data_IF_428875956190
#
_entry.id   IF_428875956190
#
_cell.length_a   1.000
_cell.length_b   1.000
_cell.length_c   1.000
_cell.angle_alpha   90.00
_cell.angle_beta   90.00
_cell.angle_gamma   90.00
#
_symmetry.space_group_name_H-M   'P 1'
#
loop_
_entity.id
_entity.type
_entity.pdbx_description
1 polymer ?
#
# COMPACT_ATOMS: atom_id res chain seq x y z
N UNK A 1 -22.23 44.66 73.10
CA UNK A 1 -22.05 43.73 74.53
C UNK A 1 -21.10 42.49 73.67
N UNK A 2 -19.78 43.10 74.80
CA UNK A 2 -18.90 41.89 74.87
C UNK A 2 -18.12 40.93 74.66
N UNK A 3 -16.93 40.43 74.25
CA UNK A 3 -15.90 40.44 74.81
C UNK A 3 -15.41 39.06 74.80
N UNK A 4 -14.35 38.74 74.48
CA UNK A 4 -12.84 38.99 74.92
C UNK A 4 -11.69 38.02 74.32
N UNK A 5 -10.64 38.79 73.41
CA UNK A 5 -9.50 38.10 74.13
C UNK A 5 -9.30 36.46 73.59
N UNK A 6 -7.93 35.92 73.44
CA UNK A 6 -6.56 36.18 73.78
C UNK A 6 -5.69 34.88 73.61
N UNK A 7 -5.08 34.53 73.07
CA UNK A 7 -3.85 33.87 73.32
C UNK A 7 -2.79 33.85 71.85
N UNK A 8 -1.40 34.13 71.34
CA UNK A 8 -0.26 33.80 71.20
C UNK A 8 -0.15 32.38 71.09
N UNK A 9 0.42 31.89 70.85
CA UNK A 9 1.63 31.03 71.30
C UNK A 9 2.52 30.99 69.87
N UNK A 10 3.85 31.74 69.54
CA UNK A 10 4.92 31.55 68.74
C UNK A 10 5.42 30.94 69.33
N UNK A 11 5.69 29.58 68.42
CA UNK A 11 6.98 28.77 68.26
C UNK A 11 7.67 29.17 67.26
N UNK A 12 8.63 29.96 67.74
CA UNK A 12 10.01 29.97 66.47
C UNK A 12 10.94 28.93 66.75
N UNK A 13 10.64 28.31 65.67
CA UNK A 13 11.60 26.92 65.32
C UNK A 13 12.70 27.44 64.37
N UNK A 14 14.04 27.87 64.88
CA UNK A 14 15.20 28.32 64.61
C UNK A 14 15.88 26.70 63.96
N UNK A 15 15.10 26.62 62.73
CA UNK A 15 16.36 25.54 62.32
C UNK A 15 17.42 26.11 60.71
N UNK A 16 18.50 26.44 61.69
CA UNK A 16 19.73 26.82 60.88
C UNK A 16 19.76 26.55 59.86
N UNK A 17 20.28 26.95 58.89
CA UNK A 17 20.81 26.04 57.68
C UNK A 17 21.88 25.36 57.59
N UNK A 18 21.79 24.48 57.85
CA UNK A 18 23.37 23.65 57.47
C UNK A 18 23.57 23.41 55.96
N UNK A 19 23.12 24.62 55.03
CA UNK A 19 23.55 24.45 53.83
C UNK A 19 24.45 25.10 53.38
N UNK A 20 25.31 25.92 54.39
CA UNK A 20 26.44 26.43 54.11
C UNK A 20 27.94 25.55 54.31
N UNK A 21 28.02 24.23 54.79
CA UNK A 21 28.84 23.51 55.17
C UNK A 21 28.67 22.49 54.25
N UNK A 22 27.80 21.91 54.01
CA UNK A 22 27.68 21.01 52.84
C UNK A 22 28.58 21.19 51.47
N UNK A 23 28.08 22.66 50.97
CA UNK A 23 28.53 23.24 49.73
C UNK A 23 30.37 23.61 49.80
N UNK A 24 30.90 24.08 51.20
CA UNK A 24 32.00 24.54 51.38
C UNK A 24 32.60 23.30 51.28
N UNK A 25 32.37 22.38 52.28
CA UNK A 25 32.85 20.53 51.77
C UNK A 25 33.14 20.59 50.48
N UNK A 26 31.81 19.93 49.85
CA UNK A 26 31.65 20.03 47.69
C UNK A 26 32.77 20.87 47.10
N UNK A 27 32.90 21.92 47.21
CA UNK A 27 34.22 22.67 46.98
C UNK A 27 35.14 22.70 47.03
N UNK A 28 35.38 22.37 48.46
CA UNK A 28 36.87 21.79 48.77
C UNK A 28 36.96 20.53 48.35
N UNK A 29 36.37 19.40 48.02
CA UNK A 29 36.66 18.32 47.70
C UNK A 29 37.06 18.27 45.88
N UNK A 30 36.10 19.06 44.99
CA UNK A 30 36.55 19.63 43.70
C UNK A 30 38.22 20.17 43.92
N UNK A 31 37.86 21.30 44.84
CA UNK A 31 39.06 21.91 44.43
C UNK A 31 40.47 20.97 44.59
N UNK A 32 40.51 19.85 45.79
CA UNK A 32 41.33 18.99 46.08
C UNK A 32 41.60 18.44 45.03
N UNK A 33 40.44 17.81 44.46
CA UNK A 33 40.26 16.63 42.80
C UNK A 33 41.44 17.50 41.20
N UNK A 34 40.85 18.69 41.70
CA UNK A 34 41.73 19.42 40.62
C UNK A 34 42.90 20.17 40.34
N UNK A 35 42.97 20.31 41.73
CA UNK A 35 44.95 19.92 42.07
C UNK A 35 45.49 19.10 42.37
N UNK A 36 45.07 17.82 42.78
CA UNK A 36 45.78 16.66 42.58
C UNK A 36 45.98 16.48 40.98
N UNK A 37 44.96 16.79 40.18
CA UNK A 37 44.93 16.21 38.90
C UNK A 37 45.83 16.89 37.85
N UNK A 38 45.64 18.17 38.56
CA UNK A 38 46.61 19.45 38.29
C UNK A 38 48.38 18.78 38.70
N UNK A 39 48.27 18.16 39.50
CA UNK A 39 50.20 17.85 40.41
C UNK A 39 50.30 16.38 39.75
N UNK A 40 49.09 15.09 39.11
CA UNK A 40 49.46 14.15 38.49
C UNK A 40 49.83 14.54 36.81
N UNK A 41 49.10 14.87 36.00
CA UNK A 41 49.66 15.47 34.72
C UNK A 41 50.75 16.18 34.79
N UNK A 42 51.40 16.84 35.94
CA UNK A 42 52.58 17.48 36.23
C UNK A 42 53.48 16.66 36.25
N UNK A 43 53.46 15.71 37.16
CA UNK A 43 54.36 14.72 37.28
C UNK A 43 54.40 13.38 36.45
N UNK A 44 53.64 13.33 35.47
CA UNK A 44 53.50 12.83 34.42
C UNK A 44 54.22 13.31 33.24
N UNK A 45 54.33 14.58 32.93
CA UNK A 45 55.09 15.38 32.26
C UNK A 45 56.73 15.26 32.26
N UNK A 46 57.13 14.72 33.34
CA UNK A 46 58.45 14.39 32.83
C UNK A 46 58.76 13.92 31.56
N UNK A 47 60.12 13.84 31.06
CA UNK A 47 60.61 13.51 29.35
C UNK A 47 60.23 11.93 28.94
N UNK A 48 59.26 11.92 29.27
CA UNK A 48 58.96 10.95 28.32
C UNK A 48 57.53 11.47 26.98
N UNK A 49 58.17 12.39 26.55
CA UNK A 49 57.38 12.59 25.23
C UNK A 49 57.16 11.59 24.11
N UNK A 50 57.97 10.53 24.05
CA UNK A 50 58.28 9.60 23.47
C UNK A 50 56.99 8.42 23.25
N UNK A 51 56.52 8.54 24.40
CA UNK A 51 55.19 7.57 24.82
C UNK A 51 54.12 7.79 24.49
N UNK A 52 53.72 9.07 24.20
CA UNK A 52 52.66 9.75 24.40
C UNK A 52 51.89 9.83 22.72
N UNK A 53 53.05 9.64 21.69
CA UNK A 53 52.20 9.25 20.13
C UNK A 53 51.04 8.12 20.21
N UNK A 54 51.29 7.19 20.68
CA UNK A 54 50.35 5.97 20.31
C UNK A 54 49.53 5.88 21.13
N UNK A 55 49.33 6.58 22.10
CA UNK A 55 47.84 6.90 22.67
C UNK A 55 46.63 7.34 22.57
N UNK A 56 47.43 8.82 22.05
CA UNK A 56 46.61 9.46 21.26
C UNK A 56 45.47 8.80 19.83
N UNK A 57 46.48 8.08 19.40
CA UNK A 57 45.89 6.54 17.85
C UNK A 57 45.18 5.97 18.75
N UNK A 58 45.03 5.83 19.80
CA UNK A 58 44.37 4.32 20.69
C UNK A 58 43.03 5.38 20.92
N UNK A 59 42.89 6.02 21.43
CA UNK A 59 41.93 6.29 21.99
C UNK A 59 40.42 7.36 21.17
N UNK A 60 41.11 7.68 19.60
CA UNK A 60 40.29 7.86 18.51
C UNK A 60 39.62 6.69 17.88
N UNK A 61 40.40 5.60 17.98
CA UNK A 61 39.88 4.16 17.23
C UNK A 61 38.86 3.76 18.28
N UNK A 62 39.10 3.70 19.62
CA UNK A 62 38.11 3.22 20.16
C UNK A 62 36.82 4.06 20.42
N UNK A 63 36.91 5.17 20.09
CA UNK A 63 35.34 5.73 19.99
C UNK A 63 34.84 5.73 18.79
N UNK A 64 35.59 5.92 17.61
CA UNK A 64 35.17 5.65 16.25
C UNK A 64 34.00 3.80 16.55
N UNK A 65 35.39 2.99 16.90
CA UNK A 65 34.75 1.47 17.11
C UNK A 65 33.23 1.45 17.76
N UNK A 66 32.89 2.26 19.18
CA UNK A 66 31.85 2.75 19.41
C UNK A 66 30.59 3.00 19.36
N UNK A 67 31.26 4.14 17.93
CA UNK A 67 30.15 4.61 17.38
C UNK A 67 29.41 3.45 16.36
N UNK A 68 30.12 2.77 15.81
CA UNK A 68 29.71 2.14 14.42
C UNK A 68 28.82 0.74 15.41
N UNK A 69 29.36 0.98 17.02
CA UNK A 69 28.90 -0.51 17.31
C UNK A 69 27.26 0.00 17.71
N UNK A 70 27.00 1.22 17.82
CA UNK A 70 25.75 1.83 18.80
C UNK A 70 25.32 2.02 16.79
N UNK A 71 25.75 2.17 15.52
CA UNK A 71 25.18 2.15 14.44
C UNK A 71 24.20 0.88 13.96
N UNK A 72 25.17 0.17 14.21
CA UNK A 72 25.05 -1.65 14.18
C UNK A 72 23.64 -2.29 15.35
N UNK A 73 23.62 -1.49 16.00
CA UNK A 73 22.36 -1.98 17.30
C UNK A 73 20.80 -1.47 17.29
N UNK A 74 21.29 -0.20 15.94
CA UNK A 74 20.10 0.41 15.89
C UNK A 74 19.54 0.24 14.58
N UNK A 75 20.29 0.00 13.91
CA UNK A 75 20.16 -0.64 12.34
C UNK A 75 19.40 -2.08 12.38
N UNK A 76 19.92 -2.88 13.59
CA UNK A 76 19.22 -3.88 13.76
C UNK A 76 18.20 -4.17 14.69
N UNK A 77 17.43 -3.04 15.42
CA UNK A 77 16.27 -2.90 16.19
C UNK A 77 15.29 -1.89 14.72
N UNK A 78 15.85 -1.61 14.09
CA UNK A 78 14.89 -1.18 13.34
C UNK A 78 14.67 -2.75 12.03
N UNK A 79 15.47 -3.37 12.13
CA UNK A 79 15.33 -4.03 11.37
C UNK A 79 14.27 -5.28 12.09
N UNK A 80 14.76 -5.91 13.18
CA UNK A 80 13.27 -5.91 13.94
C UNK A 80 12.10 -5.87 14.01
N UNK A 81 12.07 -4.02 14.23
CA UNK A 81 10.55 -3.75 14.29
C UNK A 81 10.30 -4.06 12.65
N UNK A 82 10.43 -3.73 11.75
CA UNK A 82 10.03 -3.84 10.25
C UNK A 82 9.29 -5.06 9.78
N UNK A 83 10.65 -6.25 10.47
CA UNK A 83 10.28 -7.83 10.74
C UNK A 83 8.95 -7.87 10.93
N UNK A 84 9.03 -7.62 12.29
CA UNK A 84 7.80 -7.52 13.28
C UNK A 84 6.30 -6.73 12.70
N UNK A 85 6.33 -5.93 11.92
CA UNK A 85 5.42 -5.09 10.96
C UNK A 85 4.97 -5.87 9.87
N UNK A 86 5.64 -6.20 9.40
CA UNK A 86 5.62 -6.79 8.05
C UNK A 86 4.82 -8.80 8.36
N UNK A 87 5.36 -9.42 9.26
CA UNK A 87 4.87 -10.51 10.20
C UNK A 87 3.15 -9.93 10.89
N UNK A 88 2.94 -8.43 11.13
CA UNK A 88 2.09 -7.93 11.41
C UNK A 88 1.08 -7.98 10.63
N UNK A 89 1.24 -7.24 9.30
CA UNK A 89 0.84 -7.01 8.13
C UNK A 89 0.66 -8.53 7.18
N UNK A 90 0.89 -9.71 7.15
CA UNK A 90 1.31 -10.84 6.64
C UNK A 90 -0.33 -11.31 7.43
N UNK A 91 -0.01 -11.42 8.35
CA UNK A 91 -1.18 -11.85 9.80
C UNK A 91 -2.85 -11.18 9.15
N UNK A 92 -2.58 -9.86 9.03
CA UNK A 92 -3.48 -9.51 8.68
C UNK A 92 -3.97 -9.80 7.22
N UNK A 93 -3.52 -9.66 6.39
CA UNK A 93 -3.75 -10.45 4.82
C UNK A 93 -4.37 -11.90 4.94
N UNK A 94 -3.38 -12.23 5.52
CA UNK A 94 -4.18 -13.56 5.50
C UNK A 94 -5.12 -14.35 6.29
N UNK A 95 -5.41 -13.33 7.90
CA UNK A 95 -7.07 -13.09 8.13
C UNK A 95 -8.02 -12.86 7.35
N UNK A 96 -7.72 -11.51 6.56
CA UNK A 96 -8.56 -11.29 5.86
C UNK A 96 -8.96 -12.00 4.59
N UNK A 97 -8.09 -12.88 3.90
CA UNK A 97 -8.05 -14.26 2.64
C UNK A 97 -9.08 -15.06 3.64
N UNK A 98 -8.90 -15.21 4.72
CA UNK A 98 -9.80 -16.73 5.32
C UNK A 98 -11.19 -16.14 5.81
N UNK A 99 -11.40 -14.47 5.89
CA UNK A 99 -12.67 -14.18 5.76
C UNK A 99 -13.52 -14.42 4.51
N UNK A 100 -12.63 -13.56 3.62
CA UNK A 100 -13.20 -13.97 2.18
C UNK A 100 -13.57 -15.00 2.02
N UNK A 101 -12.68 -16.25 1.78
CA UNK A 101 -13.26 -17.95 1.80
C UNK A 101 -14.30 -17.95 2.54
N UNK A 102 -14.50 -17.62 3.59
CA UNK A 102 -16.28 -17.99 4.10
C UNK A 102 -17.01 -17.41 4.02
N UNK A 103 -16.70 -15.97 3.93
CA UNK A 103 -18.28 -15.09 3.18
C UNK A 103 -18.59 -15.89 1.16
N UNK A 104 -17.94 -16.05 0.41
CA UNK A 104 -17.42 -16.78 -0.51
C UNK A 104 -18.08 -18.17 -0.47
N UNK A 105 -18.00 -19.17 0.69
CA UNK A 105 -18.66 -20.15 1.13
C UNK A 105 -20.01 -20.07 1.22
N UNK A 106 -20.23 -19.08 2.24
CA UNK A 106 -21.84 -18.63 2.54
C UNK A 106 -22.56 -17.92 1.58
N UNK A 107 -22.39 -17.32 0.74
CA UNK A 107 -22.53 -17.11 -1.20
C UNK A 107 -22.57 -17.94 -1.65
N UNK A 108 -22.10 -19.15 -1.77
CA UNK A 108 -22.59 -20.19 -2.40
C UNK A 108 -23.56 -21.04 -1.69
N UNK A 109 -23.92 -20.88 -0.72
CA UNK A 109 -24.94 -21.64 0.42
C UNK A 109 -25.98 -21.15 0.00
N UNK A 110 -25.95 -19.77 0.09
CA UNK A 110 -27.14 -18.93 -0.09
C UNK A 110 -27.94 -19.37 -1.61
N UNK A 111 -26.86 -19.10 -2.98
CA UNK A 111 -26.88 -19.85 -4.01
C UNK A 111 -27.50 -20.83 -4.02
N UNK A 112 -27.21 -21.98 -3.63
CA UNK A 112 -27.87 -23.43 -3.42
C UNK A 112 -29.61 -23.06 -2.72
N UNK A 113 -29.13 -22.78 -2.21
CA UNK A 113 -30.72 -22.44 -1.57
C UNK A 113 -31.65 -21.16 -1.75
N UNK A 114 -31.49 -20.51 -2.76
CA UNK A 114 -32.06 -20.21 -3.38
C UNK A 114 -32.80 -20.87 -4.84
N UNK A 115 -32.02 -21.90 -5.32
CA UNK A 115 -32.54 -22.48 -6.40
C UNK A 115 -31.13 -22.15 -7.34
N UNK A 116 -30.59 -21.01 -7.41
CA UNK A 116 -29.70 -20.27 -8.15
C UNK A 116 -28.31 -20.88 -8.78
N UNK A 117 -28.36 -22.06 -7.85
CA UNK A 117 -26.87 -23.06 -7.72
C UNK A 117 -26.54 -23.91 -9.14
N UNK A 118 -27.28 -23.84 -9.81
CA UNK A 118 -27.37 -24.85 -10.95
C UNK A 118 -26.91 -23.93 -12.13
N UNK A 119 -26.46 -23.11 -12.62
CA UNK A 119 -25.44 -22.80 -13.68
C UNK A 119 -24.04 -23.48 -13.47
N UNK A 120 -23.75 -24.58 -13.13
CA UNK A 120 -22.23 -25.42 -13.27
C UNK A 120 -22.46 -25.41 -14.68
N UNK A 121 -22.01 -24.53 -15.54
CA UNK A 121 -20.87 -23.99 -16.73
C UNK A 121 -19.70 -24.33 -15.78
N UNK A 122 -18.80 -25.43 -15.95
CA UNK A 122 -17.49 -25.59 -15.60
C UNK A 122 -16.61 -24.59 -16.46
N UNK A 123 -16.53 -22.96 -15.37
CA UNK A 123 -16.08 -22.02 -16.24
C UNK A 123 -14.85 -22.04 -16.96
N UNK A 124 -15.02 -22.40 -18.58
CA UNK A 124 -13.63 -22.64 -18.97
C UNK A 124 -13.54 -21.37 -19.41
N UNK A 125 -12.12 -21.38 -18.62
CA UNK A 125 -11.30 -19.93 -18.83
C UNK A 125 -10.34 -20.53 -19.46
N UNK A 126 -9.60 -19.64 -20.32
CA UNK A 126 -8.29 -20.00 -21.40
C UNK A 126 -7.29 -18.99 -21.02
N UNK A 127 -6.39 -19.35 -20.70
CA UNK A 127 -5.15 -18.65 -20.38
C UNK A 127 -4.49 -18.48 -21.78
N UNK A 128 -4.08 -16.87 -22.14
CA UNK A 128 -3.04 -16.85 -23.27
C UNK A 128 -2.40 -15.82 -22.92
N UNK A 129 -1.05 -16.13 -23.42
CA UNK A 129 -0.22 -15.45 -23.84
C UNK A 129 -0.45 -14.14 -24.54
N UNK A 130 0.36 -13.07 -24.04
CA UNK A 130 0.46 -11.87 -24.78
C UNK A 130 1.87 -11.98 -25.54
N UNK A 131 1.89 -11.65 -27.09
CA UNK A 131 2.16 -11.71 -27.73
C UNK A 131 3.13 -10.27 -28.43
N UNK A 132 1.65 -9.07 -28.21
CA UNK A 132 2.13 -7.35 -28.82
C UNK A 132 1.04 -6.94 -27.51
N UNK A 133 1.77 -5.56 -27.13
CA UNK A 133 1.14 -4.94 -26.40
C UNK A 133 0.50 -3.76 -27.37
N UNK A 134 -0.98 -3.04 -26.66
CA UNK A 134 -1.08 -1.87 -27.39
C UNK A 134 -0.74 -0.72 -27.87
N UNK A 135 0.92 -0.81 -27.28
CA UNK A 135 1.42 0.23 -27.68
C UNK A 135 2.39 -0.31 -28.93
N UNK A 136 2.61 -1.45 -29.64
CA UNK A 136 3.04 -1.95 -30.73
C UNK A 136 2.21 -1.88 -31.72
N UNK A 137 0.72 -2.09 -31.43
CA UNK A 137 0.25 -2.68 -32.76
C UNK A 137 -0.90 -1.17 -32.87
N UNK A 138 -0.68 -0.16 -32.11
CA UNK A 138 -1.94 0.75 -32.31
C UNK A 138 -3.17 0.41 -31.71
N UNK A 139 -3.89 1.76 -31.44
CA UNK A 139 -5.65 1.45 -31.32
C UNK A 139 -5.92 0.70 -30.28
N UNK A 140 -5.39 0.24 -28.76
CA UNK A 140 -5.43 -0.22 -27.72
C UNK A 140 -5.74 -1.89 -28.25
N UNK A 141 -4.87 -2.85 -28.86
CA UNK A 141 -5.14 -4.00 -29.13
C UNK A 141 -4.17 -4.71 -28.50
N UNK A 142 -4.15 -5.89 -27.93
CA UNK A 142 -3.34 -7.27 -27.50
C UNK A 142 -3.83 -7.46 -28.42
N UNK A 143 -1.99 -8.71 -29.18
CA UNK A 143 -1.84 -10.12 -29.64
C UNK A 143 -1.91 -10.87 -28.80
N UNK A 144 -2.52 -12.14 -28.88
CA UNK A 144 -2.78 -13.09 -27.82
C UNK A 144 -2.43 -14.29 -28.87
N UNK A 145 -1.51 -15.64 -28.03
CA UNK A 145 -0.71 -16.89 -28.72
C UNK A 145 -2.20 -17.74 -28.73
N UNK A 146 -3.07 -17.50 -28.43
CA UNK A 146 -4.68 -18.09 -28.61
C UNK A 146 -5.13 -17.82 -30.27
N UNK A 147 -5.39 -18.96 -30.54
CA UNK A 147 -6.25 -18.66 -32.03
C UNK A 147 -6.66 -20.27 -32.76
N UNK A 148 -7.86 -20.45 -33.88
CA UNK A 148 -8.83 -21.64 -33.96
C UNK A 148 -7.88 -22.83 -33.58
N UNK A 149 -6.26 -22.57 -34.41
CA UNK A 149 -5.78 -24.46 -34.54
C UNK A 149 -4.95 -24.87 -33.28
N UNK A 150 -4.94 -23.52 -32.10
CA UNK A 150 -4.07 -24.11 -30.84
C UNK A 150 -5.18 -24.43 -29.30
N UNK A 151 -6.45 -24.47 -29.80
CA UNK A 151 -7.52 -24.34 -28.98
C UNK A 151 -7.20 -26.35 -28.25
N UNK A 152 -7.13 -25.80 -27.20
CA UNK A 152 -7.37 -27.67 -26.66
C UNK A 152 -9.09 -28.26 -27.14
N UNK A 153 -9.29 -29.32 -27.46
CA UNK A 153 -10.17 -30.14 -27.51
C UNK A 153 -11.22 -29.64 -26.71
N UNK A 154 -12.75 -29.38 -27.84
CA UNK A 154 -13.90 -28.81 -26.75
C UNK A 154 -13.81 -27.31 -26.39
N UNK A 155 -13.08 -26.72 -26.12
CA UNK A 155 -12.95 -25.32 -26.15
C UNK A 155 -12.81 -24.57 -27.11
N UNK A 156 -14.32 -23.52 -27.62
CA UNK A 156 -14.17 -22.61 -28.56
C UNK A 156 -13.74 -21.42 -27.76
N UNK A 157 -13.66 -20.41 -28.91
CA UNK A 157 -13.14 -19.04 -28.55
C UNK A 157 -13.84 -17.83 -29.86
N UNK A 158 -14.63 -17.31 -29.45
CA UNK A 158 -16.04 -16.38 -29.79
C UNK A 158 -15.47 -14.95 -30.11
N UNK A 159 -15.69 -14.28 -30.71
CA UNK A 159 -16.03 -12.78 -31.09
C UNK A 159 -16.90 -12.05 -30.21
N UNK A 160 -16.21 -11.15 -29.18
CA UNK A 160 -16.69 -10.49 -27.95
C UNK A 160 -16.71 -11.14 -26.94
N UNK A 161 -15.90 -12.60 -26.92
CA UNK A 161 -15.30 -12.92 -25.64
C UNK A 161 -14.36 -12.28 -24.59
N UNK A 162 -14.76 -11.91 -23.27
CA UNK A 162 -14.12 -10.57 -22.60
C UNK A 162 -13.11 -11.52 -21.86
N UNK A 163 -11.61 -10.66 -21.97
CA UNK A 163 -10.42 -10.71 -21.71
C UNK A 163 -10.38 -10.16 -20.64
N UNK A 164 -9.68 -11.07 -19.10
CA UNK A 164 -9.24 -10.82 -17.98
C UNK A 164 -7.84 -10.95 -17.90
N UNK A 165 -7.88 -10.18 -16.60
CA UNK A 165 -6.47 -10.27 -16.10
C UNK A 165 -6.27 -10.78 -14.76
N UNK A 166 -5.35 -11.71 -13.86
CA UNK A 166 -5.37 -11.77 -12.70
C UNK A 166 -6.33 -11.05 -11.78
N UNK A 167 -7.09 -11.66 -10.90
CA UNK A 167 -8.05 -10.59 -9.91
C UNK A 167 -9.23 -10.64 -10.79
N UNK A 168 -9.59 -11.23 -12.16
CA UNK A 168 -10.95 -10.67 -12.40
C UNK A 168 -11.15 -9.36 -13.30
N UNK A 169 -10.25 -8.53 -13.36
CA UNK A 169 -10.48 -6.91 -13.78
C UNK A 169 -10.44 -7.38 -15.73
N UNK A 170 -11.74 -6.60 -15.78
CA UNK A 170 -11.47 -6.78 -17.78
C UNK A 170 -10.41 -5.79 -18.43
N UNK A 171 -10.26 -6.27 -19.21
CA UNK A 171 -9.20 -5.70 -20.05
C UNK A 171 -10.67 -4.87 -21.94
N UNK A 172 -10.83 -5.78 -22.08
CA UNK A 172 -10.84 -5.93 -23.35
C UNK A 172 -12.00 -6.68 -23.77
N UNK A 173 -12.12 -7.22 -25.33
CA UNK A 173 -12.62 -8.20 -25.89
C UNK A 173 -12.38 -8.73 -27.28
N UNK A 174 -12.58 -10.23 -27.45
CA UNK A 174 -11.94 -10.74 -28.94
C UNK A 174 -12.33 -9.53 -29.63
N UNK A 175 -11.77 -9.88 -31.10
CA UNK A 175 -12.24 -8.75 -32.03
C UNK A 175 -11.80 -9.17 -33.48
N UNK A 176 -11.01 -10.20 -32.66
CA UNK A 176 -10.41 -11.01 -34.08
C UNK A 176 -10.16 -12.07 -33.82
N UNK A 177 -9.83 -13.48 -34.54
CA UNK A 177 -9.37 -14.36 -34.68
C UNK A 177 -9.23 -15.24 -35.58
N UNK A 178 -7.92 -15.25 -35.78
CA UNK A 178 -6.97 -16.23 -36.61
C UNK A 178 -6.79 -17.13 -36.39
N UNK A 179 -5.60 -18.11 -37.03
CA UNK A 179 -5.34 -19.41 -36.57
C UNK A 179 -4.64 -19.82 -35.44
N UNK A 180 -3.69 -18.98 -35.55
CA UNK A 180 -2.73 -19.41 -33.88
C UNK A 180 -2.39 -17.94 -33.03
N UNK A 181 -3.12 -17.02 -33.34
CA UNK A 181 -3.01 -15.99 -32.45
C UNK A 181 -4.71 -15.32 -32.89
N UNK A 182 -5.35 -14.50 -32.01
CA UNK A 182 -6.17 -13.35 -31.79
C UNK A 182 -5.76 -12.07 -31.69
N UNK A 183 -6.33 -11.00 -31.86
CA UNK A 183 -6.59 -10.07 -31.53
C UNK A 183 -7.87 -9.29 -30.08
N UNK A 184 -7.20 -9.29 -29.28
CA UNK A 184 -8.17 -8.36 -27.89
C UNK A 184 -8.49 -7.22 -28.09
N UNK A 185 -9.02 -6.52 -28.41
CA UNK A 185 -9.09 -4.66 -28.08
C UNK A 185 -9.51 -4.28 -26.47
N UNK A 186 -8.99 -3.27 -26.15
CA UNK A 186 -9.57 -2.90 -24.65
C UNK A 186 -10.69 -2.26 -24.99
N UNK A 187 -11.46 -2.30 -23.75
CA UNK A 187 -12.50 -1.50 -23.37
C UNK A 187 -12.52 0.20 -23.34
N UNK A 188 -10.90 0.02 -23.15
CA UNK A 188 -10.68 1.76 -22.78
C UNK A 188 -10.00 2.40 -24.17
N UNK A 189 -10.05 1.70 -25.21
CA UNK A 189 -9.68 2.41 -26.81
C UNK A 189 -10.67 3.65 -27.18
N UNK A 190 -9.88 4.76 -27.21
CA UNK A 190 -9.97 6.03 -27.43
C UNK A 190 -11.82 6.55 -27.91
N UNK A 191 -12.55 7.17 -27.30
CA UNK A 191 -14.48 7.25 -28.13
C UNK A 191 -15.06 6.16 -27.70
N UNK A 192 -14.34 5.04 -27.16
CA UNK A 192 -15.24 3.62 -26.53
C UNK A 192 -16.08 4.35 -25.64
N UNK A 193 -17.27 3.57 -25.52
CA UNK A 193 -18.44 4.49 -24.55
C UNK A 193 -18.70 2.82 -23.52
N UNK A 194 -18.43 2.78 -22.43
CA UNK A 194 -19.45 1.72 -21.62
C UNK A 194 -20.01 1.99 -20.29
N UNK A 195 -21.32 1.32 -19.89
CA UNK A 195 -21.68 1.30 -19.15
C UNK A 195 -21.23 0.33 -17.66
N UNK A 196 -21.33 1.47 -16.56
CA UNK A 196 -20.68 1.11 -15.56
C UNK A 196 -21.20 1.97 -14.57
N UNK A 197 -20.63 0.96 -12.95
CA UNK A 197 -21.24 1.34 -11.76
C UNK A 197 -20.21 1.67 -10.72
N UNK A 198 -20.67 2.80 -10.15
CA UNK A 198 -19.15 3.30 -9.49
C UNK A 198 -19.57 3.55 -8.24
N UNK A 199 -18.16 2.87 -7.11
CA UNK A 199 -18.54 2.67 -5.86
C UNK A 199 -19.46 1.88 -5.30
N UNK A 200 -19.64 1.71 -3.72
CA UNK A 200 -20.72 0.93 -3.45
C UNK A 200 -22.14 1.61 -3.09
N UNK A 201 -22.40 2.40 -3.69
CA UNK A 201 -23.39 3.28 -4.19
C UNK A 201 -23.99 2.79 -5.42
N UNK A 202 -23.14 2.26 -6.18
CA UNK A 202 -23.77 1.81 -7.93
C UNK A 202 -24.01 3.05 -8.80
N UNK A 203 -23.47 4.18 -8.25
CA UNK A 203 -23.41 5.37 -8.69
C UNK A 203 -23.60 4.57 -10.65
N UNK A 204 -24.74 4.84 -11.25
CA UNK A 204 -24.75 4.97 -12.84
C UNK A 204 -23.93 5.81 -13.88
N UNK A 205 -23.24 5.24 -14.70
CA UNK A 205 -22.74 6.38 -15.43
C UNK A 205 -22.23 5.73 -16.72
N UNK A 206 -21.68 6.44 -17.84
CA UNK A 206 -20.98 6.00 -18.92
C UNK A 206 -19.41 6.59 -18.87
N UNK A 207 -18.34 5.26 -18.95
CA UNK A 207 -17.15 5.52 -18.89
C UNK A 207 -16.66 5.59 -20.53
N UNK A 208 -16.10 6.93 -20.50
CA UNK A 208 -15.34 6.71 -22.26
C UNK A 208 -13.91 6.69 -22.17
N UNK A 209 -13.47 5.60 -22.79
CA UNK A 209 -12.43 5.11 -23.12
C UNK A 209 -11.34 6.65 -23.68
N UNK A 210 -10.18 6.57 -23.15
CA UNK A 210 -9.15 7.41 -23.40
C UNK A 210 -7.66 6.64 -23.61
N UNK A 211 -7.89 5.53 -23.49
CA UNK A 211 -6.44 4.63 -23.99
C UNK A 211 -5.76 4.38 -23.01
N UNK A 212 -4.62 3.17 -22.85
CA UNK A 212 -4.23 2.77 -21.85
C UNK A 212 -4.68 2.14 -20.62
N UNK A 213 -6.12 1.67 -20.86
CA UNK A 213 -6.58 1.37 -19.75
C UNK A 213 -7.36 2.64 -18.84
N UNK A 214 -7.32 3.52 -19.43
CA UNK A 214 -7.44 4.90 -18.61
C UNK A 214 -9.45 5.40 -19.60
N UNK A 215 -10.37 5.69 -18.43
CA UNK A 215 -11.41 6.24 -18.73
C UNK A 215 -11.92 7.36 -17.96
N UNK A 216 -12.55 8.41 -18.73
CA UNK A 216 -13.30 9.47 -18.38
C UNK A 216 -14.91 9.38 -18.41
N UNK A 217 -14.96 9.27 -16.68
CA UNK A 217 -16.44 9.27 -16.52
C UNK A 217 -17.06 11.11 -16.33
N UNK A 218 -18.52 11.71 -16.79
CA UNK A 218 -18.87 12.51 -16.02
C UNK A 218 -20.16 12.41 -15.71
N UNK A 219 -20.37 12.65 -14.24
CA UNK A 219 -21.14 12.69 -13.10
C UNK A 219 -21.94 13.85 -12.65
N UNK A 220 -22.82 14.20 -12.29
CA UNK A 220 -23.35 15.43 -11.74
C UNK A 220 -22.78 15.88 -10.14
N UNK A 221 -22.39 17.26 -9.97
CA UNK A 221 -21.41 17.43 -8.94
C UNK A 221 -21.72 16.90 -7.52
N UNK A 222 -23.13 16.56 -7.36
CA UNK A 222 -23.55 16.20 -6.15
C UNK A 222 -23.59 14.86 -5.82
N UNK A 223 -22.82 14.11 -7.06
CA UNK A 223 -22.56 12.93 -6.66
C UNK A 223 -21.49 12.56 -5.70
N UNK A 224 -21.73 11.56 -4.65
CA UNK A 224 -20.37 11.31 -4.00
C UNK A 224 -19.17 10.01 -4.62
N UNK A 225 -18.17 10.64 -5.16
CA UNK A 225 -17.13 9.36 -5.74
C UNK A 225 -15.93 9.20 -5.03
N UNK A 226 -15.60 8.63 -4.16
CA UNK A 226 -13.89 8.91 -3.76
C UNK A 226 -12.53 8.14 -4.30
N UNK A 227 -11.99 8.18 -4.52
CA UNK A 227 -10.51 8.20 -4.57
C UNK A 227 -10.55 5.84 -4.12
N UNK A 228 -10.02 5.17 -5.56
CA UNK A 228 -10.11 3.97 -5.11
C UNK A 228 -11.40 3.04 -5.24
N UNK A 229 -12.44 4.03 -5.32
CA UNK A 229 -13.93 3.58 -5.39
C UNK A 229 -13.51 2.54 -6.65
N UNK A 230 -14.52 1.20 -6.38
CA UNK A 230 -14.33 0.03 -7.76
C UNK A 230 -15.39 0.51 -8.50
N UNK A 231 -15.03 0.52 -9.70
CA UNK A 231 -16.02 0.83 -11.33
C UNK A 231 -16.45 -0.57 -11.66
N UNK A 232 -17.38 -0.79 -11.63
CA UNK A 232 -18.13 -2.16 -12.18
C UNK A 232 -18.57 -1.93 -13.81
N UNK A 233 -18.76 -3.20 -14.23
CA UNK A 233 -19.48 -2.96 -15.72
C UNK A 233 -20.10 -4.92 -15.73
N UNK A 234 -21.43 -4.69 -17.08
CA UNK A 234 -21.89 -5.93 -16.78
C UNK A 234 -21.12 -6.42 -18.59
N UNK A 235 -21.00 -7.19 -18.38
CA UNK A 235 -20.58 -7.91 -20.15
C UNK A 235 -21.17 -9.29 -20.11
N UNK A 236 -22.77 -9.17 -21.17
CA UNK A 236 -23.23 -10.70 -21.06
C UNK A 236 -24.39 -10.54 -20.05
N UNK A 237 -24.06 -11.25 -19.19
CA UNK A 237 -24.90 -11.91 -18.10
C UNK A 237 -23.87 -11.69 -16.59
N UNK A 238 -22.76 -11.25 -16.53
CA UNK A 238 -21.75 -11.18 -15.76
C UNK A 238 -21.26 -9.74 -15.54
N UNK A 239 -21.31 -9.32 -14.37
CA UNK A 239 -20.49 -7.95 -13.62
C UNK A 239 -19.02 -8.46 -13.50
N UNK A 240 -18.01 -7.35 -13.85
CA UNK A 240 -16.58 -7.47 -13.81
C UNK A 240 -16.03 -6.17 -13.42
N UNK A 241 -14.74 -5.86 -12.75
CA UNK A 241 -14.53 -4.68 -12.17
C UNK A 241 -13.40 -4.36 -13.71
N UNK A 242 -13.88 -2.91 -14.19
CA UNK A 242 -13.43 -2.60 -15.37
C UNK A 242 -12.00 -1.45 -14.52
N UNK A 243 -12.29 -1.60 -13.41
CA UNK A 243 -10.97 -0.25 -12.90
C UNK A 243 -11.37 0.74 -11.41
N UNK A 244 -10.66 1.18 -10.96
CA UNK A 244 -10.87 2.29 -10.35
C UNK A 244 -10.50 3.79 -10.09
N UNK A 245 -11.11 4.22 -9.53
CA UNK A 245 -11.41 6.01 -9.52
C UNK A 245 -9.87 6.34 -9.32
N UNK A 246 -9.19 6.43 -9.84
CA UNK A 246 -7.83 7.37 -10.01
C UNK A 246 -7.72 8.81 -9.58
N UNK A 247 -8.81 9.63 -9.71
CA UNK A 247 -8.83 10.81 -9.57
C UNK A 247 -10.73 11.62 -9.33
N UNK A 248 -10.97 12.68 -9.04
CA UNK A 248 -11.81 13.19 -9.24
C UNK A 248 -11.62 14.83 -9.32
N UNK A 249 -12.09 15.31 -10.03
CA UNK A 249 -11.78 17.05 -11.03
C UNK A 249 -13.59 17.24 -10.35
N UNK A 250 -13.77 18.05 -9.71
CA UNK A 250 -14.96 19.04 -9.47
C UNK A 250 -14.30 20.76 -9.71
N UNK A 251 -15.54 21.47 -10.66
CA UNK A 251 -14.85 22.52 -10.44
C UNK A 251 -16.18 23.04 -10.13
N UNK A 252 -16.59 24.41 -9.79
CA UNK A 252 -17.46 24.79 -9.03
C UNK A 252 -18.33 25.30 -10.01
N UNK A 253 -17.72 25.88 -11.00
CA UNK A 253 -18.17 26.63 -12.29
C UNK A 253 -19.05 25.70 -13.44
N UNK A 254 -19.35 24.81 -13.15
CA UNK A 254 -19.80 23.27 -13.75
C UNK A 254 -20.65 21.95 -13.20
N UNK A 255 -21.57 22.19 -13.57
CA UNK A 255 -22.79 21.26 -13.05
C UNK A 255 -22.64 19.75 -13.10
N UNK A 256 -21.45 19.59 -13.36
CA UNK A 256 -20.58 18.07 -13.41
C UNK A 256 -19.53 18.08 -13.07
N UNK A 257 -18.68 16.74 -12.47
CA UNK A 257 -17.64 16.73 -12.26
C UNK A 257 -17.11 15.47 -12.85
N UNK A 258 -15.52 15.42 -13.22
CA UNK A 258 -15.13 14.54 -13.87
C UNK A 258 -14.12 13.68 -13.17
N UNK A 259 -14.46 12.12 -13.32
CA UNK A 259 -13.73 11.51 -12.55
C UNK A 259 -12.91 10.41 -13.47
N UNK A 260 -11.53 10.70 -13.54
CA UNK A 260 -10.32 10.01 -13.92
C UNK A 260 -10.47 8.32 -13.58
N UNK A 261 -10.62 7.24 -14.14
CA UNK A 261 -10.91 5.76 -13.83
C UNK A 261 -9.55 5.06 -14.41
N UNK A 262 -8.50 4.22 -13.70
CA UNK A 262 -7.27 3.61 -13.69
C UNK A 262 -7.67 1.90 -13.51
N UNK A 263 -7.39 1.05 -14.78
CA UNK A 263 -6.77 -0.04 -14.62
C UNK A 263 -6.08 -0.14 -13.10
N UNK A 264 -6.13 -1.26 -11.96
CA UNK A 264 -5.89 -0.92 -10.68
C UNK A 264 -4.12 -2.34 -11.07
N UNK A 265 -3.74 -2.36 -12.35
CA UNK A 265 -2.47 -2.69 -12.75
C UNK A 265 -1.87 -2.50 -13.89
N UNK A 266 -0.66 -2.25 -13.92
CA UNK A 266 0.00 -1.96 -15.70
C UNK A 266 0.03 -3.37 -16.33
N UNK A 267 -1.21 -2.80 -17.38
CA UNK A 267 -1.45 -3.19 -18.73
C UNK A 267 -0.15 -3.32 -19.86
N UNK A 268 0.77 -2.57 -19.84
CA UNK A 268 1.70 -2.75 -20.34
C UNK A 268 2.87 -3.72 -19.87
N UNK A 269 2.78 -4.50 -19.22
CA UNK A 269 3.58 -5.51 -18.36
C UNK A 269 3.01 -6.45 -18.50
N UNK A 270 1.83 -6.95 -18.72
CA UNK A 270 1.07 -8.33 -18.90
C UNK A 270 1.68 -8.89 -19.77
N UNK A 271 1.85 -10.53 -18.97
CA UNK A 271 2.35 -11.61 -19.73
C UNK A 271 1.06 -12.35 -20.33
N UNK A 272 0.08 -12.58 -19.25
CA UNK A 272 -0.66 -13.43 -19.83
C UNK A 272 -2.20 -12.77 -19.27
N UNK A 273 -3.01 -12.98 -20.09
CA UNK A 273 -4.86 -12.57 -19.97
C UNK A 273 -5.23 -14.19 -19.94
N UNK A 274 -6.13 -14.11 -19.44
CA UNK A 274 -8.00 -14.98 -19.06
C UNK A 274 -8.74 -14.64 -20.07
N UNK A 275 -9.54 -15.70 -20.71
CA UNK A 275 -9.95 -15.04 -21.74
C UNK A 275 -11.54 -16.05 -20.91
N UNK A 276 -12.89 -15.57 -21.08
CA UNK A 276 -13.76 -16.05 -20.64
C UNK A 276 -14.53 -16.41 -22.05
N UNK A 277 -14.90 -17.67 -22.20
CA UNK A 277 -15.86 -18.30 -22.99
C UNK A 277 -17.52 -18.30 -22.38
N UNK A 278 -18.34 -17.18 -23.00
CA UNK A 278 -19.61 -17.65 -23.01
C UNK A 278 -20.96 -18.14 -23.45
N UNK A 279 -20.24 -18.75 -24.72
CA UNK A 279 -20.50 -19.56 -25.58
C UNK A 279 -21.52 -21.21 -25.33
N UNK A 280 -21.25 -21.41 -24.03
CA UNK A 280 -21.15 -22.58 -23.31
C UNK A 280 -22.81 -22.80 -22.46
N UNK A 281 -23.32 -21.17 -22.74
CA UNK A 281 -24.27 -21.43 -21.58
C UNK A 281 -25.57 -21.53 -22.29
N UNK A 282 -26.22 -22.62 -23.66
CA UNK A 282 -27.28 -22.66 -24.50
C UNK A 282 -27.38 -24.51 -24.11
#
# INVERSE_FOLDING_TARGET
MNYLLDKKTVYSNHRRPLSGLSKALWSLVIIVLLLGGGLLVRFLSGPTLAVVGPVRSGSASVFFGLADNFGFLSNRAKLLAENEALRKELGQAAAALTLLSAKQEELLALEQSLGRGQSEGVERMLVAKVLAHAGYLGYDTFMLDLGRENLGAGLSLDLGDPVLVEGGVLLGEIVQIGNRSSLARLYSSAGRQTRVMIGSDNVPAVATGRGGGNFLVSVPAGVKVVHNDIVRTVVGNREYVLGVVGGVESNEQTPFQQIYIKPPLNIYTLRFVSIYNESNNF
#
